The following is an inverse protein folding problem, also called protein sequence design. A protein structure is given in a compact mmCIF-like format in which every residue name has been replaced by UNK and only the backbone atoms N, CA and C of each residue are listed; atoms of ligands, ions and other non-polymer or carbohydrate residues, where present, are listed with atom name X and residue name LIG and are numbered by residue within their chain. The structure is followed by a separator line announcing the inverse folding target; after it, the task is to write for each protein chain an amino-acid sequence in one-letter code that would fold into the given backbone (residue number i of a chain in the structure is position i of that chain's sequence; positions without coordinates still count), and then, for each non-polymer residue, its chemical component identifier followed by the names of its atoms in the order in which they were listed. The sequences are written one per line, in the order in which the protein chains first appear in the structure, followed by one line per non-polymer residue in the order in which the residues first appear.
data_IF_565067708519
#
_entry.id   IF_565067708519
#
_cell.length_a   1.000
_cell.length_b   1.000
_cell.length_c   1.000
_cell.angle_alpha   90.00
_cell.angle_beta   90.00
_cell.angle_gamma   90.00
#
_symmetry.space_group_name_H-M   'P 1'
#
loop_
_entity.id
_entity.type
_entity.pdbx_description
1 polymer ?
#
# COMPACT_ATOMS: atom_id res chain seq x y z
N UNK A 1 8.67 23.31 2.75
CA UNK A 1 7.56 22.59 3.84
C UNK A 1 8.06 21.03 3.91
N UNK A 2 8.51 20.38 4.97
CA UNK A 2 8.91 19.26 5.70
C UNK A 2 7.91 18.31 5.57
N UNK A 3 7.71 17.46 5.31
CA UNK A 3 6.85 16.72 5.97
C UNK A 3 7.78 15.24 6.80
N UNK A 4 7.08 15.74 8.26
CA UNK A 4 7.61 14.87 8.92
C UNK A 4 7.06 13.66 9.38
N UNK A 5 7.79 12.66 10.42
CA UNK A 5 7.03 11.32 9.98
C UNK A 5 5.93 11.20 10.71
N UNK A 6 5.46 11.63 11.24
CA UNK A 6 4.60 11.98 12.22
C UNK A 6 3.02 11.91 11.07
N UNK A 7 3.71 13.06 10.35
CA UNK A 7 2.21 13.47 9.30
C UNK A 7 2.42 12.63 7.78
N UNK A 8 3.24 12.15 7.60
CA UNK A 8 3.82 10.54 6.80
C UNK A 8 3.09 9.58 7.61
N UNK A 9 2.91 9.47 8.58
CA UNK A 9 2.32 8.23 9.33
C UNK A 9 0.62 8.54 8.82
N UNK A 10 0.38 9.42 9.18
CA UNK A 10 -1.36 9.89 9.20
C UNK A 10 -1.45 10.23 8.03
N UNK A 11 -0.79 10.33 6.87
CA UNK A 11 -1.25 10.64 5.41
C UNK A 11 -1.20 9.11 4.77
N UNK A 12 -0.30 8.39 5.39
CA UNK A 12 -0.25 7.13 4.65
C UNK A 12 -1.88 6.13 5.58
N UNK A 13 -2.01 6.50 6.78
CA UNK A 13 -3.34 5.89 7.08
C UNK A 13 -4.49 6.21 6.24
N UNK A 14 -4.13 7.64 6.45
CA UNK A 14 -5.48 8.33 5.70
C UNK A 14 -5.91 7.67 4.30
N UNK A 15 -4.83 7.55 3.41
CA UNK A 15 -4.33 6.59 1.95
C UNK A 15 -5.56 4.98 2.27
N UNK A 16 -4.65 4.67 3.19
CA UNK A 16 -4.58 3.26 2.82
C UNK A 16 -6.47 3.44 3.72
N UNK A 17 -7.21 3.77 4.01
CA UNK A 17 -8.21 4.03 4.78
C UNK A 17 -9.07 4.22 3.04
N UNK A 18 -8.78 5.34 2.55
CA UNK A 18 -9.20 5.74 1.19
C UNK A 18 -9.82 4.51 0.44
N UNK A 19 -8.15 3.95 0.17
CA UNK A 19 -8.08 2.58 -0.76
C UNK A 19 -8.88 1.44 -0.15
N UNK A 20 -8.83 1.46 1.23
CA UNK A 20 -9.43 -0.10 1.28
C UNK A 20 -11.21 0.53 0.89
N UNK A 21 -11.48 1.77 1.27
CA UNK A 21 -13.28 1.72 0.84
C UNK A 21 -13.38 2.07 -0.47
N UNK A 22 -12.57 2.33 -1.58
CA UNK A 22 -12.81 2.48 -3.00
C UNK A 22 -12.37 0.97 -3.39
N UNK A 23 -11.66 0.01 -2.34
CA UNK A 23 -11.38 -1.71 -3.15
C UNK A 23 -12.56 -2.33 -2.79
N UNK A 24 -13.05 -2.48 -1.62
CA UNK A 24 -14.23 -2.95 -0.99
C UNK A 24 -15.18 -2.59 -2.08
N UNK A 25 -15.57 -1.74 -3.12
CA UNK A 25 -16.37 -1.06 -3.76
C UNK A 25 -15.76 -2.02 -5.24
N UNK A 26 -14.91 -1.78 -5.65
CA UNK A 26 -14.78 -1.82 -6.85
C UNK A 26 -13.10 -2.89 -7.08
N UNK A 27 -13.44 -3.90 -7.87
CA UNK A 27 -11.97 -4.70 -8.78
C UNK A 27 -11.11 -3.64 -9.45
N UNK A 28 -11.67 -3.04 -10.12
CA UNK A 28 -10.83 -1.96 -11.32
C UNK A 28 -9.45 -2.00 -10.75
N UNK A 29 -8.07 -2.08 -11.61
CA UNK A 29 -7.00 -1.41 -11.64
C UNK A 29 -6.78 -0.33 -10.24
N UNK A 30 -5.41 0.06 -9.67
CA UNK A 30 -5.25 0.56 -8.87
C UNK A 30 -4.84 2.31 -9.74
N UNK A 31 -5.30 3.60 -9.61
CA UNK A 31 -5.32 4.51 -10.19
C UNK A 31 -3.67 4.90 -9.95
N UNK A 32 -3.22 4.63 -10.99
CA UNK A 32 -1.55 5.08 -11.33
C UNK A 32 -1.01 6.42 -10.62
N UNK A 33 -2.19 7.51 -9.65
CA UNK A 33 -2.15 8.55 -9.12
C UNK A 33 -1.76 7.91 -7.59
N UNK A 34 -2.77 7.00 -7.26
CA UNK A 34 -2.83 6.15 -5.66
C UNK A 34 -2.06 5.66 -5.12
N UNK A 35 -0.91 4.89 -6.48
CA UNK A 35 0.06 4.47 -6.54
C UNK A 35 1.53 5.12 -6.19
N UNK A 36 1.86 5.95 -7.25
CA UNK A 36 2.70 7.23 -6.81
C UNK A 36 2.82 7.96 -5.31
N UNK A 37 1.58 8.02 -4.58
CA UNK A 37 1.31 8.73 -3.49
C UNK A 37 1.78 7.50 -2.26
N UNK A 38 2.00 6.17 -2.64
CA UNK A 38 2.19 4.81 -1.82
C UNK A 38 3.71 5.40 -1.74
N UNK A 39 4.30 5.47 -3.14
CA UNK A 39 6.16 5.11 -3.20
C UNK A 39 6.26 6.28 -2.71
N UNK A 40 5.79 7.78 -2.72
CA UNK A 40 6.36 8.86 -2.48
C UNK A 40 6.34 8.68 -0.90
N UNK A 41 5.52 8.35 -0.43
CA UNK A 41 5.22 8.59 1.28
C UNK A 41 6.31 7.24 1.83
N UNK A 42 6.21 5.88 1.04
CA UNK A 42 7.24 4.90 1.95
C UNK A 42 8.95 5.59 1.55
N UNK A 43 9.27 6.42 0.71
CA UNK A 43 10.36 6.92 0.22
C UNK A 43 10.88 7.77 1.44
N UNK A 44 9.90 8.57 1.82
CA UNK A 44 9.55 9.59 3.04
C UNK A 44 9.53 9.02 4.41
N UNK A 45 9.97 7.85 4.86
CA UNK A 45 9.61 7.14 6.04
C UNK A 45 11.07 6.58 6.54
N UNK A 46 11.65 7.04 7.61
CA UNK A 46 12.74 6.69 8.03
C UNK A 46 12.60 5.88 9.10
N UNK A 47 13.77 4.93 9.13
CA UNK A 47 13.69 3.83 10.09
C UNK A 47 14.77 4.09 11.36
N UNK A 48 14.36 3.87 12.58
CA UNK A 48 13.23 2.30 12.61
C UNK A 48 12.00 2.68 12.78
N UNK A 49 11.26 2.09 12.27
CA UNK A 49 9.56 2.68 11.75
C UNK A 49 8.75 3.03 13.68
N UNK A 50 8.50 3.31 13.89
CA UNK A 50 7.61 3.16 14.92
C UNK A 50 6.27 2.53 15.33
N UNK A 51 5.84 1.54 16.29
CA UNK A 51 4.82 0.28 16.38
C UNK A 51 3.42 1.31 15.22
N UNK A 52 3.31 2.68 15.54
CA UNK A 52 2.15 3.12 15.01
C UNK A 52 2.33 2.92 13.12
N UNK A 53 3.72 3.25 12.67
CA UNK A 53 3.97 2.91 11.26
C UNK A 53 3.80 1.67 10.74
N UNK A 54 4.34 1.07 11.62
CA UNK A 54 4.15 -0.63 11.23
C UNK A 54 2.74 -1.09 11.15
N UNK A 55 2.43 -0.87 11.84
CA UNK A 55 0.65 -1.09 11.92
C UNK A 55 -0.03 -0.29 10.75
N UNK A 56 0.32 0.27 10.24
CA UNK A 56 0.01 0.84 9.33
C UNK A 56 0.39 0.61 8.02
N UNK A 57 1.63 -0.03 7.59
CA UNK A 57 2.43 -0.59 6.81
C UNK A 57 1.46 -2.02 6.77
N UNK A 58 1.69 -2.71 7.89
CA UNK A 58 0.75 -4.20 7.75
C UNK A 58 -0.55 -4.04 7.08
N UNK A 59 -1.29 -3.07 7.23
CA UNK A 59 -2.48 -2.95 6.87
C UNK A 59 -2.45 -2.52 5.57
N UNK A 60 -1.49 -1.84 4.76
CA UNK A 60 -1.38 -1.31 3.54
C UNK A 60 -1.07 -3.00 2.49
N UNK A 61 -0.51 -3.50 3.42
CA UNK A 61 0.11 -4.60 2.82
C UNK A 61 -1.20 -5.87 2.85
N UNK A 62 -2.02 -6.28 3.69
CA UNK A 62 -3.16 -7.01 3.52
C UNK A 62 -3.97 -6.51 2.73
N UNK A 63 -4.41 -4.93 2.27
CA UNK A 63 -5.01 -4.57 1.49
C UNK A 63 -4.63 -4.46 0.17
N UNK A 64 -3.54 -4.63 -0.40
CA UNK A 64 -3.04 -4.59 -1.57
C UNK A 64 -2.66 -6.47 -1.85
N UNK A 65 -2.46 -7.19 -1.01
CA UNK A 65 -2.21 -8.58 -0.51
C UNK A 65 -3.85 -8.93 -1.37
N UNK A 66 -5.23 -8.87 -0.44
CA UNK A 66 -6.14 -8.71 -1.05
C UNK A 66 -6.59 -8.73 -2.21
N UNK A 67 -6.43 -7.43 -2.80
CA UNK A 67 -6.50 -7.45 -3.90
C UNK A 67 -5.83 -8.09 -5.12
N UNK A 68 -4.31 -8.07 -5.08
CA UNK A 68 -3.71 -8.98 -5.81
C UNK A 68 -4.20 -10.73 -5.96
N UNK A 69 -4.67 -10.77 -4.66
CA UNK A 69 -5.33 -12.36 -4.91
C UNK A 69 -6.75 -12.57 -5.94
N UNK A 70 -7.56 -11.09 -5.42
CA UNK A 70 -8.59 -11.28 -6.75
C UNK A 70 -8.26 -10.97 -7.69
N UNK A 71 -7.61 -10.38 -8.21
CA UNK A 71 -7.26 -9.84 -10.08
C UNK A 71 -6.35 -11.17 -10.45
N UNK A 72 -5.52 -11.90 -9.08
CA UNK A 72 -5.28 -13.18 -9.64
C UNK A 72 -6.28 -14.10 -9.97
N UNK A 73 -7.62 -14.29 -9.23
CA UNK A 73 -8.59 -14.52 -9.16
C UNK A 73 -9.73 -14.57 -10.31
N UNK A 74 -9.53 -13.72 -11.22
CA UNK A 74 -10.01 -13.76 -11.92
C UNK A 74 -9.81 -14.08 -13.10
N UNK A 75 -10.56 -14.98 -14.04
CA UNK A 75 -10.48 -15.99 -15.23
C UNK A 75 -9.85 -15.26 -16.14
N UNK A 76 -9.00 -14.19 -16.39
CA UNK A 76 -8.16 -12.91 -17.42
C UNK A 76 -6.84 -13.19 -17.20
N UNK A 77 -6.63 -13.73 -18.27
CA UNK A 77 -4.93 -14.12 -18.04
C UNK A 77 -4.00 -12.88 -18.49
N UNK A 78 -4.77 -11.74 -18.62
CA UNK A 78 -3.87 -10.80 -18.41
C UNK A 78 -4.33 -9.80 -17.37
N UNK A 79 -4.72 -9.91 -16.60
CA UNK A 79 -4.77 -9.58 -15.13
C UNK A 79 -3.75 -9.58 -14.15
N UNK A 80 -3.09 -8.87 -14.43
CA UNK A 80 -1.50 -8.18 -13.82
C UNK A 80 -1.53 -6.80 -13.27
N UNK A 81 -1.76 -6.85 -11.79
CA UNK A 81 -1.70 -5.65 -11.12
C UNK A 81 0.08 -5.44 -10.81
N UNK A 82 1.01 -5.48 -11.42
CA UNK A 82 2.11 -4.96 -11.90
C UNK A 82 2.61 -3.70 -10.76
N UNK A 83 2.21 -2.61 -10.85
CA UNK A 83 2.34 -2.07 -9.78
C UNK A 83 1.81 -1.85 -8.60
N UNK A 84 1.02 -2.89 -8.49
CA UNK A 84 1.08 -2.92 -7.01
C UNK A 84 2.28 -3.93 -6.34
N UNK A 85 1.89 -5.13 -6.89
CA UNK A 85 3.63 -5.96 -6.69
C UNK A 85 4.95 -5.60 -6.42
N UNK A 86 5.32 -4.31 -6.89
CA UNK A 86 6.27 -3.58 -6.23
C UNK A 86 6.22 -2.84 -4.79
N UNK A 87 5.22 -2.43 -4.77
CA UNK A 87 4.71 -2.00 -3.26
C UNK A 87 4.48 -2.78 -2.06
N UNK A 88 4.34 -4.17 -2.72
CA UNK A 88 3.88 -5.18 -1.63
C UNK A 88 5.42 -5.79 -1.53
N UNK A 89 6.76 -5.77 -2.58
CA UNK A 89 8.02 -5.70 -2.45
C UNK A 89 8.49 -5.01 -1.55
N UNK A 90 8.30 -3.99 -1.35
CA UNK A 90 8.89 -2.41 -0.77
C UNK A 90 8.70 -3.15 0.86
N UNK A 91 7.21 -2.97 1.00
CA UNK A 91 7.00 -3.40 2.46
C UNK A 91 7.45 -4.75 2.97
N UNK A 92 7.81 -5.89 2.13
CA UNK A 92 8.13 -7.11 3.06
C UNK A 92 9.21 -6.71 2.57
N UNK A 93 10.46 -6.36 1.62
CA UNK A 93 11.63 -6.42 1.53
C UNK A 93 12.21 -5.68 2.46
N UNK A 94 11.85 -4.26 1.81
CA UNK A 94 12.59 -2.59 2.63
C UNK A 94 12.14 -2.32 4.09
N UNK A 95 10.34 -2.75 4.72
CA UNK A 95 9.97 -2.77 5.49
C UNK A 95 10.16 -3.64 6.77
N UNK A 96 10.16 -4.89 6.31
CA UNK A 96 9.69 -6.40 6.64
C UNK A 96 8.42 -6.20 7.30
N UNK A 97 7.46 -5.86 6.62
CA UNK A 97 6.02 -6.16 6.91
C UNK A 97 5.80 -7.75 6.94
N UNK A 98 5.31 -8.19 7.91
CA UNK A 98 4.60 -9.71 7.62
C UNK A 98 3.32 -9.35 8.32
N UNK A 99 2.56 -10.30 7.65
CA UNK A 99 1.25 -10.65 7.78
C UNK A 99 0.99 -11.34 9.13
#
# INVERSE_FOLDING_TARGET
MELDQTDASRVLKDLVYAYRAENEASLQPLEPRTLRWFYALLARIDLPLSVGMQSHLRDLLRVLEARRNAVLGAEDDDASDVPSDVVVYLLHDHFGCIL
#
